data_IF_461855335466
#
_entry.id   IF_461855335466
#
_cell.length_a   1.000
_cell.length_b   1.000
_cell.length_c   1.000
_cell.angle_alpha   90.00
_cell.angle_beta   90.00
_cell.angle_gamma   90.00
#
_symmetry.space_group_name_H-M   'P 1'
#
loop_
_entity.id
_entity.type
_entity.pdbx_description
1 polymer ?
#
# COMPACT_ATOMS: atom_id res chain seq x y z
N UNK A 1 5.78 16.57 -3.28
CA UNK A 1 6.01 15.49 -2.35
C UNK A 1 4.74 15.01 -1.53
N UNK A 2 3.71 15.88 -1.34
CA UNK A 2 2.14 15.48 -0.48
C UNK A 2 1.27 14.73 -1.20
N UNK A 3 1.76 15.47 -2.72
CA UNK A 3 0.59 14.77 -3.38
C UNK A 3 0.66 13.69 -4.22
N UNK A 4 2.18 12.72 -4.23
CA UNK A 4 1.98 11.02 -4.37
C UNK A 4 1.57 10.65 -3.43
N UNK A 5 1.81 10.77 -1.72
CA UNK A 5 1.43 9.98 -0.86
C UNK A 5 -0.07 9.86 -0.36
N UNK A 6 -0.69 11.38 -0.95
CA UNK A 6 -2.51 11.57 -1.21
C UNK A 6 -2.53 10.76 -2.06
N UNK A 7 -2.22 10.33 -3.27
CA UNK A 7 -2.69 9.28 -4.25
C UNK A 7 -2.68 8.11 -3.92
N UNK A 8 -1.79 7.86 -3.61
CA UNK A 8 -1.23 6.76 -2.92
C UNK A 8 -2.50 6.40 -2.01
N UNK A 9 -2.26 7.28 -1.03
CA UNK A 9 -3.63 6.81 0.37
C UNK A 9 -5.08 6.78 -0.29
N UNK A 10 -5.41 8.00 -1.68
CA UNK A 10 -6.57 7.46 -2.22
C UNK A 10 -6.88 6.50 -2.74
N UNK A 11 -5.78 6.38 -3.55
CA UNK A 11 -5.58 5.02 -4.23
C UNK A 11 -5.93 3.74 -3.35
N UNK A 12 -5.30 3.60 -2.17
CA UNK A 12 -5.77 2.26 -1.42
C UNK A 12 -6.95 2.38 -0.89
N UNK A 13 -7.48 3.63 -0.64
CA UNK A 13 -8.90 3.88 0.40
C UNK A 13 -10.09 3.79 -0.91
N UNK A 14 -9.72 3.46 -2.03
CA UNK A 14 -11.25 3.24 -3.04
C UNK A 14 -10.39 1.88 -3.16
N UNK A 15 -9.82 1.14 -3.13
CA UNK A 15 -9.45 0.19 -3.17
C UNK A 15 -9.78 -0.88 -1.80
N UNK A 16 -10.00 -0.44 -0.88
CA UNK A 16 -10.42 -0.99 0.46
C UNK A 16 -12.00 -1.13 0.29
N UNK A 17 -12.38 0.45 -0.31
CA UNK A 17 -13.99 0.26 -0.58
C UNK A 17 -14.57 -0.53 -1.76
N UNK A 18 -13.76 -0.93 -2.74
CA UNK A 18 -14.01 -1.59 -3.44
C UNK A 18 -13.97 -3.22 -3.18
N UNK A 19 -13.16 -3.42 -2.10
CA UNK A 19 -12.97 -4.47 -1.29
C UNK A 19 -14.10 -4.93 -0.45
N UNK A 20 -14.60 -3.68 -0.45
CA UNK A 20 -15.82 -3.89 0.84
C UNK A 20 -16.93 -3.84 -0.08
N UNK A 21 -17.07 -3.46 -0.99
CA UNK A 21 -18.36 -3.53 -2.18
C UNK A 21 -18.95 -4.44 -2.84
N UNK A 22 -17.40 -4.58 -4.11
CA UNK A 22 -17.65 -6.05 -4.83
C UNK A 22 -17.20 -7.11 -4.65
N UNK A 23 -15.83 -7.59 -3.58
CA UNK A 23 -15.41 -8.60 -3.45
C UNK A 23 -16.42 -9.72 -2.95
N UNK A 24 -17.00 -9.24 -1.54
CA UNK A 24 -18.06 -10.67 -1.28
C UNK A 24 -18.83 -11.18 -2.56
N UNK A 25 -19.51 -10.52 -3.12
CA UNK A 25 -20.20 -11.14 -4.57
C UNK A 25 -19.61 -11.36 -5.41
N UNK A 26 -18.61 -11.26 -6.18
CA UNK A 26 -17.43 -11.70 -6.78
C UNK A 26 -16.56 -13.36 -5.88
N UNK A 27 -16.34 -13.16 -5.06
CA UNK A 27 -15.90 -14.38 -4.12
C UNK A 27 -16.94 -15.06 -3.80
N UNK A 28 -18.21 -14.85 -3.55
CA UNK A 28 -19.14 -15.74 -2.91
C UNK A 28 -19.42 -16.79 -4.29
N UNK A 29 -18.90 -16.75 -5.27
CA UNK A 29 -18.93 -17.42 -6.26
C UNK A 29 -17.84 -18.50 -6.68
N UNK A 30 -16.91 -18.26 -5.60
CA UNK A 30 -15.42 -18.78 -5.94
C UNK A 30 -15.15 -19.87 -4.61
N UNK A 31 -15.75 -19.00 -3.09
CA UNK A 31 -15.44 -19.48 -1.85
C UNK A 31 -16.90 -20.06 -1.32
N UNK A 32 -16.68 -20.38 0.27
CA UNK A 32 -17.92 -20.28 1.31
C UNK A 32 -17.77 -18.49 1.52
N UNK A 33 -19.07 -18.04 1.73
CA UNK A 33 -19.39 -16.89 1.48
C UNK A 33 -18.42 -16.04 2.80
N UNK A 34 -18.64 -16.85 3.84
CA UNK A 34 -18.52 -16.87 5.01
C UNK A 34 -16.69 -16.37 5.13
N UNK A 35 -16.20 -16.95 4.20
CA UNK A 35 -14.76 -16.88 4.38
C UNK A 35 -13.98 -15.98 3.70
N UNK A 36 -15.27 -15.55 2.37
CA UNK A 36 -14.86 -14.49 1.23
C UNK A 36 -15.38 -13.19 2.22
N UNK A 37 -16.18 -12.83 2.87
CA UNK A 37 -16.40 -11.77 3.65
C UNK A 37 -14.89 -11.65 4.85
N UNK A 38 -15.00 -12.29 5.91
CA UNK A 38 -13.73 -12.53 6.12
C UNK A 38 -12.47 -11.87 5.89
N UNK A 39 -12.13 -13.02 4.55
CA UNK A 39 -11.00 -12.00 3.64
C UNK A 39 -10.83 -10.84 3.38
N UNK A 40 -11.95 -10.53 2.43
CA UNK A 40 -12.27 -8.84 1.93
C UNK A 40 -12.33 -8.22 3.14
N UNK A 41 -12.69 -8.12 4.56
CA UNK A 41 -12.84 -7.23 5.91
C UNK A 41 -11.37 -7.37 5.95
N UNK A 42 -10.41 -8.20 6.33
CA UNK A 42 -9.23 -8.18 6.81
C UNK A 42 -8.10 -7.43 5.68
N UNK A 43 -8.22 -7.36 4.39
CA UNK A 43 -8.23 -6.83 3.70
C UNK A 43 -8.27 -5.65 3.52
N UNK A 44 -9.49 -5.10 3.64
CA UNK A 44 -9.88 -3.90 3.53
C UNK A 44 -9.74 -2.80 4.44
N UNK A 45 -9.59 -3.51 5.75
CA UNK A 45 -9.00 -2.88 7.21
C UNK A 45 -7.83 -2.37 6.83
N UNK A 46 -6.59 -3.49 6.24
CA UNK A 46 -5.32 -3.41 5.77
C UNK A 46 -4.76 -2.15 4.95
N UNK A 47 -5.70 -1.82 4.20
CA UNK A 47 -5.63 -0.86 2.95
C UNK A 47 -5.80 0.24 3.50
N UNK A 48 -7.59 0.42 4.62
CA UNK A 48 -7.38 1.33 5.26
C UNK A 48 -6.26 2.03 6.15
N UNK A 49 -5.33 1.38 6.74
CA UNK A 49 -4.97 1.61 7.78
C UNK A 49 -3.35 2.16 6.70
N UNK A 50 -3.28 1.51 5.71
CA UNK A 50 -2.04 2.24 4.82
C UNK A 50 -2.56 3.31 3.96
N UNK A 51 -3.86 3.32 4.00
CA UNK A 51 -4.53 5.39 3.92
C UNK A 51 -4.03 6.04 4.44
N UNK A 52 -4.27 5.70 5.75
CA UNK A 52 -4.39 6.55 6.95
C UNK A 52 -2.79 6.85 7.03
N UNK A 53 -1.99 5.85 7.27
CA UNK A 53 -0.38 5.82 7.26
C UNK A 53 0.12 6.61 6.08
N UNK A 54 0.00 6.63 4.89
CA UNK A 54 0.22 8.09 4.24
C UNK A 54 -0.21 9.18 3.77
N UNK A 55 -1.44 8.96 4.69
CA UNK A 55 -2.02 10.57 5.04
C UNK A 55 -1.53 11.28 5.67
N UNK A 56 -1.17 10.47 6.78
CA UNK A 56 -0.34 11.20 7.81
C UNK A 56 1.28 11.57 7.56
N UNK A 57 1.84 10.60 7.29
CA UNK A 57 3.21 10.95 6.17
C UNK A 57 3.24 12.14 5.21
N UNK A 58 2.11 11.83 4.36
CA UNK A 58 2.19 13.33 3.69
C UNK A 58 2.28 14.70 4.52
N UNK A 59 1.58 14.61 5.48
CA UNK A 59 1.67 15.94 6.12
C UNK A 59 2.88 16.37 6.55
N UNK A 60 3.92 15.42 7.19
CA UNK A 60 5.50 15.31 7.73
C UNK A 60 6.11 14.59 7.59
N UNK A 61 6.73 14.33 6.73
CA UNK A 61 7.50 12.62 6.48
C UNK A 61 8.81 13.11 7.09
N UNK A 62 9.71 13.62 7.66
CA UNK A 62 10.72 14.02 8.55
C UNK A 62 10.43 13.15 9.73
N UNK A 63 9.33 13.61 10.57
CA UNK A 63 8.94 13.05 11.90
C UNK A 63 8.75 11.89 11.86
N UNK A 64 7.84 11.41 10.38
CA UNK A 64 6.96 10.08 10.59
C UNK A 64 7.64 9.09 9.57
N UNK A 65 8.96 9.08 9.66
CA UNK A 65 9.77 7.78 9.38
C UNK A 65 9.33 6.44 9.50
N UNK A 66 9.34 6.16 10.76
CA UNK A 66 9.22 4.95 11.52
C UNK A 66 7.67 4.89 11.15
N UNK A 67 7.05 5.21 10.89
CA UNK A 67 5.65 5.08 10.44
C UNK A 67 5.42 4.41 9.04
N UNK A 68 6.32 5.08 8.18
CA UNK A 68 6.68 4.92 7.26
C UNK A 68 7.14 4.05 6.45
N UNK A 69 8.01 3.53 7.37
CA UNK A 69 8.97 2.08 7.13
C UNK A 69 8.06 0.87 7.74
N UNK A 70 7.40 0.64 8.99
CA UNK A 70 6.36 -0.09 9.16
C UNK A 70 5.01 -0.38 8.22
N UNK A 71 4.76 0.56 7.47
CA UNK A 71 3.64 0.47 6.41
C UNK A 71 4.55 -0.28 5.85
N UNK A 72 5.43 -0.29 5.06
CA UNK A 72 6.76 -0.67 3.93
C UNK A 72 7.07 -2.37 4.41
N UNK A 73 6.89 -2.27 5.67
CA UNK A 73 7.46 -3.54 6.13
C UNK A 73 6.30 -4.77 6.41
N UNK A 74 4.99 -3.96 6.54
CA UNK A 74 3.70 -4.65 6.21
C UNK A 74 3.32 -5.25 4.78
N UNK A 75 3.01 -4.37 3.93
CA UNK A 75 2.95 -3.85 2.21
C UNK A 75 3.96 -5.27 1.76
N UNK A 76 5.54 -5.50 2.25
CA UNK A 76 6.17 -6.05 2.17
C UNK A 76 5.87 -7.46 2.38
N UNK A 77 5.62 -7.77 4.10
CA UNK A 77 5.03 -9.42 4.60
C UNK A 77 3.89 -9.72 3.77
N UNK A 78 3.13 -8.55 3.17
CA UNK A 78 1.95 -9.17 2.33
C UNK A 78 2.35 -9.39 1.18
N UNK A 79 2.78 -8.95 0.46
CA UNK A 79 3.32 -9.37 -0.76
C UNK A 79 3.88 -10.44 -1.06
N UNK A 80 4.80 -11.16 0.16
CA UNK A 80 5.39 -12.20 0.20
C UNK A 80 4.11 -13.27 0.59
N UNK A 81 3.37 -13.11 1.44
CA UNK A 81 2.51 -13.98 1.55
C UNK A 81 1.53 -14.48 0.87
N UNK A 82 1.31 -13.17 -0.23
CA UNK A 82 0.37 -13.65 -1.44
C UNK A 82 0.86 -13.92 -2.48
N UNK A 83 2.15 -13.74 -2.70
CA UNK A 83 2.94 -14.91 -3.36
C UNK A 83 3.63 -16.36 -2.99
N UNK A 84 3.31 -16.49 -1.53
CA UNK A 84 3.45 -17.91 -1.66
C UNK A 84 2.18 -18.15 -1.19
N UNK A 85 0.71 -17.89 -1.14
CA UNK A 85 -0.83 -18.56 -1.88
C UNK A 85 -1.10 -18.58 -2.80
N UNK A 86 0.13 -17.59 -4.05
CA UNK A 86 -0.55 -17.55 -5.41
C UNK A 86 0.34 -18.79 -6.00
N UNK A 87 1.39 -19.08 -5.66
CA UNK A 87 2.32 -20.20 -6.20
C UNK A 87 2.02 -22.04 -5.52
N UNK A 88 1.43 -21.53 -4.28
CA UNK A 88 1.43 -23.02 -3.53
C UNK A 88 0.43 -23.27 -3.18
N UNK A 89 -0.49 -22.87 -2.94
CA UNK A 89 -2.09 -23.02 -2.11
C UNK A 89 -2.87 -22.59 -3.25
N UNK A 90 -3.28 -21.51 -3.82
CA UNK A 90 -4.27 -21.71 -4.54
C UNK A 90 -4.39 -21.81 -6.47
N UNK A 91 -5.24 -22.78 -6.35
CA UNK A 91 -5.46 -23.00 -7.52
C UNK A 91 -6.59 -23.07 -8.66
N UNK A 92 -6.63 -22.42 -9.88
CA UNK A 92 -7.71 -22.15 -10.54
C UNK A 92 -7.98 -20.85 -10.35
N UNK A 93 -9.16 -20.40 -10.77
CA UNK A 93 -9.72 -18.92 -10.48
C UNK A 93 -9.51 -18.13 -9.44
N UNK A 94 -9.72 -18.69 -8.04
CA UNK A 94 -8.93 -17.69 -7.09
C UNK A 94 -7.63 -17.27 -7.20
N UNK A 95 -6.47 -18.06 -7.77
CA UNK A 95 -5.54 -17.85 -7.86
C UNK A 95 -5.13 -16.16 -8.75
N UNK A 96 -6.36 -16.13 -9.63
CA UNK A 96 -6.04 -15.12 -10.80
C UNK A 96 -6.71 -13.75 -10.10
N UNK A 97 -7.03 -13.69 -8.81
CA UNK A 97 -7.82 -12.49 -7.90
C UNK A 97 -6.74 -12.28 -6.69
N UNK A 98 -5.81 -13.68 -6.43
CA UNK A 98 -4.78 -13.05 -5.58
C UNK A 98 -3.49 -12.91 -6.54
N UNK A 99 -3.15 -12.79 -7.56
CA UNK A 99 -2.43 -12.64 -8.46
C UNK A 99 -2.41 -10.92 -8.60
N UNK A 100 -4.13 -10.61 -8.86
CA UNK A 100 -4.26 -9.28 -9.11
C UNK A 100 -3.95 -8.00 -7.76
N UNK A 101 -4.38 -8.66 -6.77
CA UNK A 101 -3.85 -8.70 -5.69
C UNK A 101 -2.19 -8.44 -5.28
N UNK A 102 -1.54 -9.31 -5.38
CA UNK A 102 -0.15 -9.20 -5.26
C UNK A 102 0.54 -8.36 -6.37
N UNK A 103 0.40 -8.08 -7.88
CA UNK A 103 0.89 -7.24 -8.99
C UNK A 103 0.59 -5.66 -7.96
N UNK A 104 -0.89 -5.59 -7.87
CA UNK A 104 -1.01 -4.34 -7.01
C UNK A 104 -0.38 -3.62 -5.69
N UNK A 105 -0.28 -4.86 -4.79
CA UNK A 105 0.56 -4.67 -3.58
C UNK A 105 2.00 -4.18 -3.94
N UNK A 106 2.98 -4.87 -4.94
CA UNK A 106 4.39 -4.75 -5.48
C UNK A 106 4.43 -3.82 -5.88
N UNK A 107 3.38 -3.15 -6.91
CA UNK A 107 3.34 -2.00 -7.71
C UNK A 107 3.27 -0.82 -6.63
N UNK A 108 2.35 -0.72 -6.01
CA UNK A 108 2.51 -0.03 -4.96
C UNK A 108 3.15 0.43 -4.27
N UNK A 109 4.28 -0.98 -3.47
CA UNK A 109 5.45 -0.66 -3.03
C UNK A 109 6.49 -0.52 -3.59
N UNK A 110 6.97 -0.66 -4.80
CA UNK A 110 7.83 0.20 -5.92
C UNK A 110 7.05 1.61 -6.05
N UNK A 111 6.30 1.75 -6.03
CA UNK A 111 5.76 3.22 -5.93
C UNK A 111 6.28 3.55 -5.21
N UNK A 112 6.07 3.32 -4.32
CA UNK A 112 6.70 4.10 -2.24
C UNK A 112 7.79 4.04 -2.38
N UNK A 113 8.85 2.63 -2.70
CA UNK A 113 10.12 2.38 -2.36
C UNK A 113 10.83 3.86 -3.53
N UNK A 114 10.36 4.60 -4.63
CA UNK A 114 10.82 5.14 -5.15
C UNK A 114 10.58 6.73 -4.91
N UNK A 115 9.63 6.60 -4.33
CA UNK A 115 9.53 8.27 -3.43
C UNK A 115 10.34 8.29 -2.55
N UNK A 116 10.78 7.35 -1.43
CA UNK A 116 11.43 7.33 -0.76
C UNK A 116 12.96 8.34 -0.53
N UNK A 117 13.38 8.34 -1.39
CA UNK A 117 15.11 9.06 -1.32
C UNK A 117 14.59 10.47 -1.66
N UNK A 118 13.65 11.00 -2.38
CA UNK A 118 13.30 12.25 -1.82
C UNK A 118 12.85 12.77 -1.02
N UNK A 119 11.75 11.63 -0.59
CA UNK A 119 11.33 12.07 0.84
C UNK A 119 12.12 12.51 2.25
N UNK A 120 12.99 11.52 2.11
CA UNK A 120 14.29 11.26 2.98
C UNK A 120 15.65 12.45 3.44
N UNK A 121 15.58 13.15 2.30
CA UNK A 121 16.60 13.86 1.59
C UNK A 121 16.39 14.95 2.56
N UNK A 122 17.53 15.74 3.52
CA UNK A 122 17.75 16.49 4.50
C UNK A 122 17.29 17.70 3.97
N UNK A 123 16.05 18.76 4.89
CA UNK A 123 16.32 19.98 5.21
C UNK A 123 17.09 20.76 4.64
N UNK A 124 18.05 20.04 5.34
CA UNK A 124 19.49 21.05 5.48
C UNK A 124 20.77 21.39 4.50
N UNK A 125 20.55 20.58 3.35
CA UNK A 125 20.60 20.27 2.05
C UNK A 125 20.35 21.52 1.20
N UNK A 126 19.28 21.80 0.87
CA UNK A 126 18.07 22.88 0.46
C UNK A 126 18.60 24.18 0.70
N UNK A 127 19.05 24.65 2.27
CA UNK A 127 18.98 25.61 2.87
C UNK A 127 20.90 25.97 2.37
N UNK A 128 21.55 25.17 2.87
CA UNK A 128 22.90 24.77 2.00
C UNK A 128 23.19 25.51 0.76
N UNK A 129 22.38 24.33 -0.26
CA UNK A 129 22.38 25.24 -1.86
C UNK A 129 21.69 26.46 -2.07
N UNK A 130 20.86 27.12 -1.25
CA UNK A 130 19.92 28.44 -1.16
C UNK A 130 20.86 29.57 -0.75
N UNK A 131 21.93 29.06 0.52
CA UNK A 131 23.10 29.81 0.44
C UNK A 131 24.38 29.88 -0.54
N UNK A 132 24.26 28.89 -0.75
CA UNK A 132 25.72 28.90 -1.65
C UNK A 132 25.29 29.56 -3.46
N UNK A 133 24.09 29.73 -4.00
CA UNK A 133 23.44 29.98 -4.92
C UNK A 133 23.46 31.76 -4.75
N UNK A 134 23.55 32.39 -3.67
CA UNK A 134 23.90 33.85 -3.38
C UNK A 134 25.00 34.56 -3.43
N UNK A 135 26.15 33.78 -3.44
CA UNK A 135 27.71 34.01 -3.36
C UNK A 135 27.80 33.62 -4.86
#
# INVERSE_FOLDING_TARGET
MSVFLRITAGLSLCWAVMLLVFTPTVLAHLVDERLAVSLASSLAISHVGLAFAFWRGARNPSAERTVIYAALLVVGLRAAKSTYETLYVLEGRPAVLSLIEMVTCIALFVAILNALPEALRPASTDEQQRAAATR
#
